data_IF_963590784636
#
_entry.id   IF_963590784636
#
_cell.length_a   1.000
_cell.length_b   1.000
_cell.length_c   1.000
_cell.angle_alpha   90.00
_cell.angle_beta   90.00
_cell.angle_gamma   90.00
#
_symmetry.space_group_name_H-M   'P 1'
#
loop_
_entity.id
_entity.type
_entity.pdbx_description
1 polymer ?
#
# COMPACT_ATOMS: atom_id res chain seq x y z
N UNK A 1 -9.86 13.06 14.02
CA UNK A 1 -8.55 12.58 15.07
C UNK A 1 -7.88 13.51 14.02
N UNK A 2 -7.21 14.57 14.06
CA UNK A 2 -5.99 14.69 13.23
C UNK A 2 -4.87 14.69 13.79
N UNK A 3 -4.49 13.06 14.36
CA UNK A 3 -3.05 13.01 14.56
C UNK A 3 -1.91 13.58 13.28
N UNK A 4 -0.79 14.43 13.92
CA UNK A 4 -0.01 15.03 12.76
C UNK A 4 0.77 13.61 12.25
N UNK A 5 0.18 13.69 10.46
CA UNK A 5 0.79 13.50 9.65
C UNK A 5 1.63 14.68 8.79
N UNK A 6 2.64 15.50 9.09
CA UNK A 6 3.31 16.10 8.51
C UNK A 6 3.69 16.20 7.25
N UNK A 7 3.85 14.94 7.04
CA UNK A 7 4.40 14.38 6.11
C UNK A 7 3.77 14.01 5.10
N UNK A 8 2.47 14.42 5.18
CA UNK A 8 1.48 13.65 4.40
C UNK A 8 0.97 13.82 2.85
N UNK A 9 1.40 15.13 2.10
CA UNK A 9 1.34 15.23 0.82
C UNK A 9 2.68 14.64 0.10
N UNK A 10 3.62 14.81 1.08
CA UNK A 10 5.06 13.76 -0.12
C UNK A 10 4.90 12.50 0.05
N UNK A 11 4.51 11.66 0.91
CA UNK A 11 4.13 10.28 1.45
C UNK A 11 2.94 10.05 0.36
N UNK A 12 1.71 10.47 0.43
CA UNK A 12 1.11 9.97 -0.82
C UNK A 12 1.38 10.35 -2.63
N UNK A 13 2.45 11.08 -2.20
CA UNK A 13 3.27 11.64 -3.81
C UNK A 13 4.09 9.97 -3.75
N UNK A 14 5.00 9.69 -2.95
CA UNK A 14 5.85 8.33 -2.87
C UNK A 14 4.73 7.80 -3.08
N UNK A 15 3.41 7.29 -2.54
CA UNK A 15 2.68 5.74 -2.35
C UNK A 15 2.02 5.60 -3.88
N UNK A 16 1.94 6.89 -4.70
CA UNK A 16 1.04 6.88 -5.96
C UNK A 16 2.71 6.54 -6.89
N UNK A 17 3.79 6.98 -6.96
CA UNK A 17 4.58 6.75 -8.03
C UNK A 17 4.84 4.98 -7.35
N UNK A 18 4.85 4.31 -6.60
CA UNK A 18 4.91 2.79 -6.17
C UNK A 18 3.90 2.11 -6.65
N UNK A 19 2.28 2.89 -6.60
CA UNK A 19 1.30 2.24 -7.19
C UNK A 19 1.53 1.88 -8.59
N UNK A 20 1.71 2.92 -9.34
CA UNK A 20 1.91 3.24 -10.46
C UNK A 20 2.86 2.43 -11.29
N UNK A 21 3.95 2.04 -10.37
CA UNK A 21 5.44 1.06 -11.32
C UNK A 21 4.86 0.45 -11.29
N UNK A 22 3.63 -0.58 -10.05
CA UNK A 22 3.47 -2.05 -9.71
C UNK A 22 2.61 -2.50 -10.85
N UNK A 23 1.52 -1.10 -11.01
CA UNK A 23 0.31 -1.23 -11.85
C UNK A 23 1.24 -1.21 -13.06
N UNK A 24 1.76 -0.81 -13.62
CA UNK A 24 2.81 -0.46 -15.15
C UNK A 24 3.31 -1.94 -15.04
N UNK A 25 4.38 -2.20 -14.54
CA UNK A 25 5.09 -3.67 -14.38
C UNK A 25 4.19 -4.82 -14.54
N UNK A 26 2.46 -4.67 -14.17
CA UNK A 26 1.79 -5.91 -14.35
C UNK A 26 0.66 -5.95 -15.16
N UNK A 27 1.11 -4.85 -15.95
CA UNK A 27 -0.44 -4.48 -17.20
C UNK A 27 -1.11 -4.22 -16.73
N UNK A 28 -1.47 -3.60 -15.50
CA UNK A 28 -2.59 -3.79 -14.87
C UNK A 28 -2.98 -2.16 -14.70
N UNK A 29 -4.65 -2.38 -14.97
CA UNK A 29 -5.34 -0.70 -14.35
C UNK A 29 -5.63 -0.81 -12.94
N UNK A 30 -5.74 -1.76 -12.34
CA UNK A 30 -6.22 -1.83 -11.27
C UNK A 30 -5.38 -2.49 -10.46
N UNK A 31 -5.33 -1.83 -8.79
CA UNK A 31 -4.97 -2.64 -7.57
C UNK A 31 -6.05 -2.98 -6.56
N UNK A 32 -5.50 -4.77 -6.48
CA UNK A 32 -6.19 -4.96 -5.55
C UNK A 32 -5.55 -5.03 -4.02
N UNK A 33 -6.18 -4.78 -2.91
CA UNK A 33 -5.78 -4.86 -1.58
C UNK A 33 -4.60 -6.04 -1.43
N UNK A 34 -5.54 -6.97 -1.26
CA UNK A 34 -5.08 -8.27 -1.98
C UNK A 34 -4.84 -8.97 -3.09
N UNK A 35 -4.10 -10.11 -3.38
CA UNK A 35 -3.78 -10.50 -4.39
C UNK A 35 -4.37 -12.21 -4.24
N UNK A 36 -4.49 -13.15 -4.95
CA UNK A 36 -4.56 -14.53 -5.26
C UNK A 36 -3.48 -14.72 -5.98
N UNK A 37 -2.30 -15.50 -5.30
CA UNK A 37 -0.98 -16.14 -6.15
C UNK A 37 -1.27 -17.43 -6.26
N UNK A 38 -0.93 -18.07 -7.18
CA UNK A 38 -0.59 -19.32 -7.89
C UNK A 38 0.48 -20.05 -7.93
N UNK A 39 0.96 -20.77 -7.10
CA UNK A 39 1.94 -21.67 -7.04
C UNK A 39 2.11 -23.20 -7.81
N UNK A 40 2.50 -22.69 -8.91
CA UNK A 40 1.76 -24.12 -10.02
C UNK A 40 2.73 -25.21 -9.89
N UNK A 41 4.27 -25.73 -9.00
CA UNK A 41 4.60 -26.39 -8.78
C UNK A 41 4.27 -27.08 -7.43
N UNK A 42 3.84 -26.32 -6.10
CA UNK A 42 3.35 -26.81 -5.05
C UNK A 42 1.85 -27.14 -5.84
N UNK A 43 1.41 -26.85 -6.61
CA UNK A 43 -0.18 -26.85 -7.07
C UNK A 43 -0.86 -25.97 -5.79
N UNK A 44 -0.58 -24.77 -5.80
CA UNK A 44 -1.53 -24.05 -4.14
C UNK A 44 -1.91 -22.91 -4.82
N UNK A 45 -2.77 -22.23 -4.36
CA UNK A 45 -3.44 -21.13 -3.77
C UNK A 45 -3.48 -20.45 -2.85
N UNK A 46 -2.30 -18.84 -3.04
CA UNK A 46 -2.65 -18.41 -1.58
C UNK A 46 -3.26 -17.00 -1.90
N UNK A 47 -3.86 -16.40 -0.74
CA UNK A 47 -4.45 -15.28 -0.59
C UNK A 47 -3.54 -14.25 -0.03
N UNK A 48 -3.33 -13.56 -0.38
CA UNK A 48 -2.07 -12.46 0.74
C UNK A 48 -2.05 -11.09 -0.10
N UNK A 49 -1.66 -10.27 1.42
CA UNK A 49 -1.34 -8.38 0.60
C UNK A 49 -0.58 -8.65 -0.55
N UNK A 50 -1.39 -7.92 -1.50
CA UNK A 50 -0.80 -7.04 -2.52
C UNK A 50 0.54 -6.81 -3.00
N UNK A 51 1.39 -6.98 -3.95
CA UNK A 51 2.53 -6.27 -3.70
C UNK A 51 2.97 -5.35 -4.10
N UNK A 52 2.52 -4.01 -3.93
CA UNK A 52 2.57 -3.16 -3.80
C UNK A 52 1.99 -2.35 -2.49
N UNK A 53 0.99 -3.32 -1.89
CA UNK A 53 0.97 -2.80 0.10
C UNK A 53 2.19 -3.52 0.41
N UNK A 54 2.75 -4.38 0.54
CA UNK A 54 4.10 -4.82 0.70
C UNK A 54 4.92 -3.57 0.39
N UNK A 55 5.59 -3.59 -0.40
CA UNK A 55 6.36 -2.34 -0.62
C UNK A 55 6.11 -0.98 -0.34
N UNK A 56 4.78 -0.16 -0.28
CA UNK A 56 4.46 0.45 0.74
C UNK A 56 4.73 0.23 2.14
N UNK A 57 4.29 -0.88 2.74
CA UNK A 57 4.80 -1.26 4.13
C UNK A 57 6.40 -1.23 4.19
N UNK A 58 7.32 -1.73 3.33
CA UNK A 58 8.76 -1.47 3.36
C UNK A 58 9.24 -0.52 2.82
N UNK A 59 8.94 0.42 2.29
CA UNK A 59 9.69 2.18 2.02
C UNK A 59 9.41 2.57 3.59
N UNK A 60 7.92 2.76 3.91
CA UNK A 60 7.83 3.76 5.10
C UNK A 60 8.35 3.10 6.44
N UNK A 61 8.53 1.76 6.75
CA UNK A 61 9.57 1.44 7.75
C UNK A 61 10.92 1.64 7.50
N UNK A 62 11.14 1.65 6.46
CA UNK A 62 12.67 2.30 5.99
C UNK A 62 12.88 3.66 5.84
N UNK A 63 11.83 4.64 5.66
CA UNK A 63 11.92 5.87 5.95
C UNK A 63 11.54 6.32 7.33
N UNK A 64 10.60 5.70 8.40
CA UNK A 64 10.53 6.66 9.55
C UNK A 64 10.39 5.43 10.64
N UNK A 65 11.19 4.10 10.28
CA UNK A 65 10.94 3.40 11.28
C UNK A 65 10.02 2.36 11.65
N UNK A 66 9.89 1.00 12.46
CA UNK A 66 8.56 -0.02 12.06
C UNK A 66 7.45 0.88 12.92
N UNK A 67 7.44 1.62 13.80
CA UNK A 67 5.78 1.73 14.59
C UNK A 67 5.29 3.10 13.31
N UNK A 68 6.29 4.17 13.09
CA UNK A 68 5.96 4.58 12.34
C UNK A 68 5.71 4.47 11.01
N UNK A 69 6.03 3.67 10.34
CA UNK A 69 6.50 3.36 8.96
C UNK A 69 4.79 2.84 9.06
N UNK A 70 4.41 1.71 9.63
CA UNK A 70 3.01 0.79 9.51
C UNK A 70 1.98 1.95 9.67
N UNK A 71 2.23 3.18 11.11
CA UNK A 71 1.08 4.37 10.99
C UNK A 71 0.98 4.87 9.86
N UNK A 72 2.17 5.35 8.99
CA UNK A 72 1.97 5.83 7.77
C UNK A 72 1.19 4.91 6.72
N UNK A 73 2.01 3.62 6.28
CA UNK A 73 1.00 2.60 5.67
C UNK A 73 -0.46 2.44 5.48
N UNK A 74 -0.69 2.26 7.06
CA UNK A 74 -2.24 2.10 6.94
C UNK A 74 -3.21 3.61 7.11
N UNK A 75 -2.95 4.97 6.90
CA UNK A 75 -3.09 6.16 6.64
C UNK A 75 -3.38 6.46 4.98
N UNK A 76 -1.95 6.02 4.72
CA UNK A 76 -2.16 6.12 3.07
C UNK A 76 -3.24 4.86 2.73
N UNK A 77 -2.60 3.63 3.22
CA UNK A 77 -3.99 2.70 2.36
C UNK A 77 -5.85 3.05 2.98
N UNK A 78 -6.27 3.67 4.16
CA UNK A 78 -7.37 4.09 4.06
C UNK A 78 -7.58 5.36 3.74
N UNK A 79 -6.66 6.29 3.31
CA UNK A 79 -6.68 7.18 1.69
C UNK A 79 -7.21 6.63 1.16
N UNK A 80 -6.88 5.88 0.34
CA UNK A 80 -7.16 5.02 -0.94
C UNK A 80 -8.10 4.84 -0.94
N UNK A 81 -8.53 4.08 0.33
CA UNK A 81 -10.00 3.07 -0.07
C UNK A 81 -11.26 4.07 0.30
N UNK A 82 -10.69 5.37 1.40
CA UNK A 82 -12.06 6.15 1.60
C UNK A 82 -11.93 7.47 0.63
N UNK A 83 -10.96 7.25 -0.40
CA UNK A 83 -11.10 8.65 -0.78
C UNK A 83 -10.54 9.97 -1.03
N UNK A 84 -10.25 9.95 0.41
CA UNK A 84 -10.06 10.88 1.52
C UNK A 84 -11.50 11.48 1.77
N UNK A 85 -12.69 10.31 1.96
CA UNK A 85 -13.77 10.61 2.74
C UNK A 85 -13.51 10.38 4.43
N UNK A 86 -14.16 11.25 5.44
CA UNK A 86 -13.55 10.65 6.83
C UNK A 86 -15.17 9.50 6.81
N UNK A 87 -14.60 8.37 7.53
CA UNK A 87 -14.96 7.13 8.00
C UNK A 87 -15.97 7.68 9.21
N UNK A 88 -17.26 7.93 9.00
CA UNK A 88 -18.68 8.25 10.46
C UNK A 88 -18.43 6.73 11.03
#
# INVERSE_FOLDING_TARGET
MSQNWPTRDKDLQAARVIMEEYASDRESDTLGLFEIVVDQAEKKMSFRLSGWVVILAKHFNSTYGVSQGDFITRQVITRCLTQGHTLH
#
